data_IF_303965303486
#
_entry.id   IF_303965303486
#
_cell.length_a   1.000
_cell.length_b   1.000
_cell.length_c   1.000
_cell.angle_alpha   90.00
_cell.angle_beta   90.00
_cell.angle_gamma   90.00
#
_symmetry.space_group_name_H-M   'P 1'
#
loop_
_entity.id
_entity.type
_entity.pdbx_description
1 polymer ?
#
# COMPACT_ATOMS: atom_id res chain seq x y z
N UNK A 1 0.32 -2.52 -8.04
CA UNK A 1 1.23 -3.68 -7.44
C UNK A 1 -0.33 -4.84 -7.23
N UNK A 2 -0.01 -5.94 -7.86
CA UNK A 2 -0.90 -6.87 -7.45
C UNK A 2 -1.60 -7.00 -6.52
N UNK A 3 -0.45 -7.95 -5.60
CA UNK A 3 -0.38 -8.42 -3.64
C UNK A 3 -1.78 -7.07 -3.26
N UNK A 4 -1.42 -5.58 -3.27
CA UNK A 4 -2.18 -4.62 -2.94
C UNK A 4 -3.80 -5.21 -3.11
N UNK A 5 -3.97 -5.24 -4.34
CA UNK A 5 -5.39 -5.10 -5.19
C UNK A 5 -5.83 -6.90 -4.71
N UNK A 6 -5.40 -7.78 -4.93
CA UNK A 6 -5.63 -8.99 -4.11
C UNK A 6 -6.20 -9.23 -2.92
N UNK A 7 -5.36 -8.22 -1.65
CA UNK A 7 -5.60 -7.80 0.24
C UNK A 7 -6.86 -7.12 -0.06
N UNK A 8 -7.03 -6.57 -0.87
CA UNK A 8 -8.10 -5.72 -0.73
C UNK A 8 -9.54 -5.91 -0.73
N UNK A 9 -9.23 -7.10 -2.55
CA UNK A 9 -10.31 -7.83 -2.43
C UNK A 9 -11.02 -9.04 -1.58
N UNK A 10 -9.91 -9.54 -0.53
CA UNK A 10 -10.02 -10.40 0.27
C UNK A 10 -10.57 -9.92 1.38
N UNK A 11 -10.29 -8.76 1.50
CA UNK A 11 -10.99 -7.92 2.87
C UNK A 11 -12.32 -7.70 2.41
N UNK A 12 -12.66 -6.95 1.19
CA UNK A 12 -13.72 -6.89 1.03
C UNK A 12 -14.97 -7.68 1.52
N UNK A 13 -14.71 -9.24 1.06
CA UNK A 13 -15.71 -10.43 1.63
C UNK A 13 -15.72 -10.07 3.33
N UNK A 14 -14.87 -9.89 4.03
CA UNK A 14 -14.86 -9.71 5.39
C UNK A 14 -15.80 -8.34 6.43
N UNK A 15 -15.66 -7.52 5.36
CA UNK A 15 -16.47 -6.17 5.96
C UNK A 15 -17.61 -6.05 5.91
N UNK A 16 -18.48 -4.97 6.98
CA UNK A 16 -19.61 -4.80 6.75
C UNK A 16 -20.07 -4.57 5.37
N UNK A 17 -21.55 -4.26 4.49
CA UNK A 17 -21.66 -3.43 3.50
C UNK A 17 -21.76 -2.17 3.83
N UNK A 18 -21.57 -0.96 4.81
CA UNK A 18 -20.75 0.50 4.89
C UNK A 18 -19.45 0.02 4.64
N UNK A 19 -18.49 -0.48 5.29
CA UNK A 19 -17.01 -0.74 5.51
C UNK A 19 -16.83 -1.38 3.91
N UNK A 20 -17.69 -2.09 3.30
CA UNK A 20 -17.15 -2.73 2.02
C UNK A 20 -17.63 -1.35 0.88
N UNK A 21 -18.54 -0.62 0.87
CA UNK A 21 -18.81 0.57 0.41
C UNK A 21 -18.02 2.00 0.51
N UNK A 22 -17.52 2.10 1.09
CA UNK A 22 -16.48 3.01 1.82
C UNK A 22 -15.02 2.18 0.91
N UNK A 23 -14.59 1.56 1.37
CA UNK A 23 -13.60 0.85 1.02
C UNK A 23 -13.32 0.93 -0.81
N UNK A 24 -14.62 0.87 -1.62
CA UNK A 24 -14.87 0.21 -2.82
C UNK A 24 -14.87 1.74 -3.46
N UNK A 25 -15.54 3.14 -2.58
CA UNK A 25 -15.54 4.26 -3.36
C UNK A 25 -13.73 5.30 -2.99
N UNK A 26 -12.87 4.61 -2.35
CA UNK A 26 -11.85 5.28 -2.04
C UNK A 26 -10.86 4.37 -2.28
N UNK A 27 -10.62 3.40 -2.62
CA UNK A 27 -9.71 2.71 -3.28
C UNK A 27 -8.59 3.10 -3.82
N UNK A 28 -8.70 4.34 -4.51
CA UNK A 28 -7.70 4.65 -5.69
C UNK A 28 -6.59 5.37 -4.92
N UNK A 29 -7.31 6.27 -3.22
CA UNK A 29 -6.21 6.61 -2.67
C UNK A 29 -4.72 5.45 -2.10
N UNK A 30 -5.28 4.10 -2.10
CA UNK A 30 -4.07 3.69 -2.35
C UNK A 30 -3.22 3.45 -3.25
N UNK A 31 -3.31 4.37 -4.64
CA UNK A 31 -2.08 4.26 -5.46
C UNK A 31 -1.49 5.58 -5.47
N UNK A 32 -1.98 6.57 -5.36
CA UNK A 32 -1.07 8.08 -4.62
C UNK A 32 -0.42 7.58 -3.60
N UNK A 33 0.74 8.72 -3.36
CA UNK A 33 2.17 8.37 -2.40
C UNK A 33 1.43 9.58 -1.30
N UNK A 34 1.99 8.99 -0.24
CA UNK A 34 1.21 9.61 1.17
C UNK A 34 1.17 11.25 0.88
N UNK A 35 2.69 11.24 0.15
CA UNK A 35 3.22 13.16 -0.07
C UNK A 35 2.46 13.98 -0.90
N UNK A 36 1.79 13.28 -1.60
CA UNK A 36 0.89 14.10 -2.60
C UNK A 36 -0.40 13.86 -2.04
N UNK A 37 -0.86 13.69 -0.85
CA UNK A 37 -2.73 13.36 -0.59
C UNK A 37 -2.50 14.85 0.23
N UNK A 38 -3.58 15.13 0.09
CA UNK A 38 -4.45 16.31 0.97
C UNK A 38 -4.58 15.88 2.37
N UNK A 39 -4.63 16.81 3.90
CA UNK A 39 -4.97 16.42 4.90
C UNK A 39 -5.99 15.07 5.06
N UNK A 40 -7.16 15.74 4.65
CA UNK A 40 -8.36 15.07 4.57
C UNK A 40 -8.30 13.66 3.48
N UNK A 41 -7.62 13.37 2.78
CA UNK A 41 -7.39 12.19 2.33
C UNK A 41 -6.28 11.33 2.79
N UNK A 42 -5.04 11.95 3.79
CA UNK A 42 -4.55 10.99 4.63
C UNK A 42 -5.34 10.54 5.49
N UNK A 43 -6.47 10.97 6.15
CA UNK A 43 -7.58 10.64 6.88
C UNK A 43 -8.46 9.72 6.39
N UNK A 44 -8.78 9.87 4.86
CA UNK A 44 -9.50 8.86 4.60
C UNK A 44 -8.48 7.72 4.41
N UNK A 45 -7.57 7.70 4.07
CA UNK A 45 -6.76 6.77 3.97
C UNK A 45 -6.38 6.12 5.46
N UNK A 46 -6.17 6.61 6.11
CA UNK A 46 -5.40 5.87 7.47
C UNK A 46 -6.70 5.14 8.07
N UNK A 47 -8.07 5.65 8.14
CA UNK A 47 -9.61 4.94 7.96
C UNK A 47 -9.30 3.24 7.19
N UNK A 48 -9.52 3.71 5.69
CA UNK A 48 -8.78 2.44 5.20
C UNK A 48 -8.27 1.72 5.87
N UNK A 49 -7.03 2.31 5.68
CA UNK A 49 -5.96 1.19 6.42
C UNK A 49 -6.32 0.52 7.84
N UNK A 50 -7.14 0.93 8.35
CA UNK A 50 -7.87 0.31 9.82
C UNK A 50 -8.81 -0.62 9.69
N UNK A 51 -9.17 -1.08 8.65
CA UNK A 51 -9.33 -1.91 8.10
C UNK A 51 -9.23 -3.42 8.47
N UNK A 52 -8.07 -3.50 7.80
CA UNK A 52 -6.81 -4.33 8.02
C UNK A 52 -5.30 -4.53 8.31
N UNK A 53 -5.33 -4.92 9.29
CA UNK A 53 -3.73 -5.04 9.73
C UNK A 53 -3.15 -5.38 8.55
N UNK A 54 -3.60 -6.41 7.37
CA UNK A 54 -2.30 -7.17 6.34
C UNK A 54 -2.75 -5.69 5.37
N UNK A 55 -4.19 -5.32 4.71
CA UNK A 55 -3.71 -4.25 4.23
C UNK A 55 -2.90 -2.81 4.83
N UNK A 56 -2.63 -2.57 5.56
CA UNK A 56 -1.83 -1.78 6.15
C UNK A 56 -0.71 -2.24 5.65
N UNK A 57 0.03 -3.34 6.30
CA UNK A 57 1.17 -3.82 5.78
C UNK A 57 1.58 -3.60 4.68
N UNK A 58 0.82 -4.17 3.57
CA UNK A 58 0.82 -3.94 2.21
C UNK A 58 1.07 -2.76 1.51
N UNK A 59 0.41 -2.06 2.08
CA UNK A 59 0.21 -0.51 1.70
C UNK A 59 1.58 0.33 2.30
N UNK A 60 1.56 -0.45 3.17
CA UNK A 60 3.64 0.65 3.93
C UNK A 60 4.57 0.24 3.11
N UNK A 61 4.05 -1.47 3.08
CA UNK A 61 5.41 -2.19 1.90
C UNK A 61 5.32 -1.51 0.50
N UNK A 62 4.33 -0.92 0.24
CA UNK A 62 3.97 -0.48 -1.27
C UNK A 62 4.74 1.35 -1.06
N UNK A 63 4.72 1.75 -0.03
CA UNK A 63 5.41 3.24 -0.04
C UNK A 63 6.69 2.84 0.08
N UNK A 64 7.16 2.33 1.01
CA UNK A 64 8.81 2.01 1.13
C UNK A 64 9.02 1.64 -0.24
N UNK A 65 8.16 1.10 -0.64
CA UNK A 65 9.47 0.44 -2.19
C UNK A 65 9.64 1.36 -3.29
N UNK A 66 8.16 2.62 -3.55
CA UNK A 66 8.30 3.70 -4.21
C UNK A 66 9.04 4.81 -3.55
N UNK A 67 9.20 4.98 -2.33
CA UNK A 67 10.38 5.99 -1.76
C UNK A 67 11.31 5.36 -2.20
N UNK A 68 12.07 3.91 -1.92
CA UNK A 68 13.64 3.73 -2.38
C UNK A 68 13.83 3.73 -3.98
N UNK A 69 12.62 3.16 -4.62
CA UNK A 69 13.04 3.37 -5.91
C UNK A 69 13.62 4.88 -6.20
N UNK A 70 12.07 5.56 -5.77
CA UNK A 70 12.43 7.53 -6.16
C UNK A 70 13.64 7.88 -6.08
N UNK A 71 14.17 7.32 -4.83
CA UNK A 71 15.59 7.91 -4.07
C UNK A 71 16.79 7.16 -4.27
N UNK A 72 16.78 6.30 -5.53
CA UNK A 72 18.05 4.98 -5.41
C UNK A 72 18.55 6.31 -6.65
N UNK A 73 20.34 6.35 -6.62
CA UNK A 73 21.10 6.78 -7.08
C UNK A 73 20.77 6.53 -8.96
N UNK A 74 21.40 5.42 -8.78
CA UNK A 74 21.02 4.84 -10.23
C UNK A 74 20.31 3.39 -10.52
N UNK A 75 20.47 2.64 -11.66
CA UNK A 75 19.92 1.45 -11.86
C UNK A 75 20.03 0.50 -10.69
N UNK A 76 21.85 0.47 -10.72
CA UNK A 76 22.53 -0.73 -10.22
C UNK A 76 22.06 -0.91 -9.04
N UNK A 77 21.72 0.66 -8.37
CA UNK A 77 21.72 0.46 -6.38
C UNK A 77 20.31 0.10 -6.34
N UNK A 78 19.63 0.11 -7.23
CA UNK A 78 18.13 -0.30 -7.38
C UNK A 78 17.90 -1.52 -7.36
N UNK A 79 18.60 -2.09 -8.54
CA UNK A 79 18.70 -3.71 -8.49
C UNK A 79 19.77 -4.17 -7.17
N UNK A 80 20.91 -3.46 -6.75
CA UNK A 80 20.91 -4.27 -5.18
C UNK A 80 19.86 -4.46 -4.24
N UNK A 81 19.45 -2.93 -4.02
CA UNK A 81 17.95 -2.98 -2.84
C UNK A 81 17.27 -3.85 -3.38
N UNK A 82 16.51 -3.99 -4.67
CA UNK A 82 15.47 -4.83 -4.94
C UNK A 82 15.79 -6.47 -4.87
N UNK A 83 17.02 -6.90 -4.68
CA UNK A 83 17.84 -8.35 -4.94
C UNK A 83 17.34 -8.47 -3.55
N UNK A 84 18.23 -7.59 -2.45
CA UNK A 84 18.28 -7.84 -0.67
C UNK A 84 16.87 -7.87 -0.11
N UNK A 85 15.95 -7.03 -0.50
CA UNK A 85 14.25 -6.72 -0.54
C UNK A 85 13.72 -8.12 -0.78
N UNK A 86 13.93 -8.84 -1.66
CA UNK A 86 13.85 -10.51 -2.03
C UNK A 86 13.95 -11.46 -1.27
N UNK A 87 15.81 -11.20 -0.61
CA UNK A 87 15.92 -12.04 0.56
C UNK A 87 15.34 -11.49 1.25
N UNK A 88 15.22 -10.74 1.88
CA UNK A 88 14.50 -10.40 3.64
C UNK A 88 12.98 -11.13 3.44
N UNK A 89 12.09 -11.21 1.69
CA UNK A 89 11.17 -11.67 2.13
C UNK A 89 10.53 -13.47 2.18
N UNK A 90 11.44 -13.57 2.78
CA UNK A 90 11.56 -15.44 3.23
C UNK A 90 12.06 -15.38 4.49
N UNK A 91 10.51 -14.82 5.34
CA UNK A 91 10.67 -15.51 6.89
C UNK A 91 8.79 -15.78 7.31
#
# INVERSE_FOLDING_TARGET
>A
MVALQEVRKTIQSELSPRAKAWLKANHRLFNLQVESLSAESKKTLDELLGYSPLLRKCWERKEAFTTWYNYSPNAEAATNGFNRWCEQGVV
#
